data_IF_885044643325
#
_entry.id   IF_885044643325
#
_cell.length_a   1.000
_cell.length_b   1.000
_cell.length_c   1.000
_cell.angle_alpha   90.00
_cell.angle_beta   90.00
_cell.angle_gamma   90.00
#
_symmetry.space_group_name_H-M   'P 1'
#
loop_
_entity.id
_entity.type
_entity.pdbx_description
1 polymer ?
#
# COMPACT_ATOMS: atom_id res chain seq x y z
N UNK A 1 -2.97 -18.56 56.04
CA UNK A 1 -2.04 -17.77 55.46
C UNK A 1 -1.35 -18.23 54.31
N UNK A 2 -1.19 -17.90 53.30
CA UNK A 2 -1.09 -17.90 51.85
C UNK A 2 -0.78 -16.82 50.60
N UNK A 3 -0.12 -16.23 50.76
CA UNK A 3 0.09 -14.86 50.44
C UNK A 3 0.82 -15.44 48.89
N UNK A 4 0.82 -14.79 48.13
CA UNK A 4 1.72 -14.35 46.56
C UNK A 4 1.13 -14.63 45.35
N UNK A 5 1.06 -13.82 44.45
CA UNK A 5 1.82 -12.31 44.01
C UNK A 5 0.60 -11.57 42.74
N UNK A 6 0.05 -10.52 42.69
CA UNK A 6 -0.07 -10.02 41.43
C UNK A 6 0.74 -9.96 40.44
N UNK A 7 0.73 -10.57 39.13
CA UNK A 7 1.75 -9.95 38.56
C UNK A 7 1.24 -8.81 37.39
N UNK A 8 1.52 -8.13 37.42
CA UNK A 8 1.45 -6.79 36.79
C UNK A 8 2.33 -7.27 35.02
N UNK A 9 1.09 -6.79 34.47
CA UNK A 9 1.24 -7.28 32.91
C UNK A 9 1.59 -5.62 32.22
N UNK A 10 3.44 -5.49 32.24
CA UNK A 10 3.91 -3.90 31.86
C UNK A 10 3.64 -4.22 30.16
N UNK A 11 2.68 -3.32 29.79
CA UNK A 11 2.98 -2.83 28.83
C UNK A 11 3.57 -1.62 28.55
N UNK A 12 4.86 -1.99 27.85
CA UNK A 12 6.26 -1.35 27.71
C UNK A 12 5.88 -0.45 26.57
N UNK A 13 5.40 0.68 26.51
CA UNK A 13 5.09 1.38 25.50
C UNK A 13 6.28 2.08 24.46
N UNK A 14 6.71 1.48 23.35
CA UNK A 14 7.98 1.29 22.42
C UNK A 14 7.91 3.34 22.04
N UNK A 15 9.02 3.84 22.68
CA UNK A 15 9.56 5.05 22.51
C UNK A 15 10.42 5.05 20.86
N UNK A 16 9.86 5.42 19.76
CA UNK A 16 10.84 5.42 18.78
C UNK A 16 11.53 6.49 19.00
N UNK A 17 13.05 6.46 19.78
CA UNK A 17 14.04 7.70 19.37
C UNK A 17 14.60 7.54 18.46
N UNK A 18 14.00 8.90 17.77
CA UNK A 18 14.43 9.19 16.06
C UNK A 18 15.73 9.68 16.55
N UNK A 19 17.03 8.99 16.43
CA UNK A 19 18.28 9.73 15.88
C UNK A 19 18.83 9.91 14.47
N UNK A 20 19.18 11.08 14.49
CA UNK A 20 19.26 11.71 13.19
C UNK A 20 20.59 11.58 13.02
N UNK A 21 20.77 11.27 11.63
CA UNK A 21 22.06 10.77 11.17
C UNK A 21 22.05 9.99 9.74
N UNK A 22 21.95 10.95 8.60
CA UNK A 22 22.65 10.80 7.15
C UNK A 22 22.59 9.19 6.85
N UNK A 23 21.61 8.38 7.16
CA UNK A 23 21.24 6.69 6.78
C UNK A 23 19.88 6.80 6.42
N UNK A 24 19.38 7.53 5.77
CA UNK A 24 17.61 7.57 6.16
C UNK A 24 17.52 6.88 4.69
N UNK A 25 17.93 6.81 3.61
CA UNK A 25 17.83 5.58 2.28
C UNK A 25 17.79 4.78 2.50
N UNK A 26 18.94 4.36 3.45
CA UNK A 26 19.62 2.63 3.69
C UNK A 26 18.06 2.10 4.61
N UNK A 27 17.62 2.63 5.45
CA UNK A 27 16.54 2.26 6.18
C UNK A 27 15.21 2.37 5.97
N UNK A 28 14.94 3.34 4.99
CA UNK A 28 13.71 3.13 4.26
C UNK A 28 13.54 1.61 2.97
N UNK A 29 14.77 1.77 2.46
CA UNK A 29 14.74 0.51 1.33
C UNK A 29 14.72 -0.50 2.70
N UNK A 30 15.18 -1.01 3.52
CA UNK A 30 15.28 -2.21 4.17
C UNK A 30 13.79 -2.05 5.05
N UNK A 31 13.12 -0.68 5.33
CA UNK A 31 11.52 -0.92 5.58
C UNK A 31 11.03 -1.66 4.75
N UNK A 32 11.38 -1.12 3.32
CA UNK A 32 10.43 -1.46 2.70
C UNK A 32 10.20 -2.98 1.76
N UNK A 33 11.41 -3.57 2.11
CA UNK A 33 11.85 -4.90 1.71
C UNK A 33 10.95 -5.61 3.16
N UNK A 34 11.87 -5.52 4.55
CA UNK A 34 10.35 -5.85 5.27
C UNK A 34 9.04 -5.72 4.95
N UNK A 35 8.51 -4.71 4.68
CA UNK A 35 6.92 -5.25 4.53
C UNK A 35 6.47 -5.62 3.07
N UNK A 36 7.50 -5.60 1.88
CA UNK A 36 7.23 -6.73 0.91
C UNK A 36 7.08 -7.71 1.51
N UNK A 37 8.08 -8.50 2.16
CA UNK A 37 8.48 -9.92 2.61
C UNK A 37 7.21 -10.40 3.48
N UNK A 38 6.80 -8.87 4.18
CA UNK A 38 5.94 -9.82 5.27
C UNK A 38 4.00 -9.81 4.11
N UNK A 39 3.90 -8.66 3.68
CA UNK A 39 2.94 -9.07 2.56
C UNK A 39 2.60 -10.49 1.54
N UNK A 40 3.97 -10.76 0.89
CA UNK A 40 4.33 -11.92 0.74
C UNK A 40 4.03 -12.92 1.22
N UNK A 41 4.60 -13.14 2.87
CA UNK A 41 4.28 -14.23 3.89
C UNK A 41 2.56 -14.43 4.47
N UNK A 42 1.91 -13.09 3.88
CA UNK A 42 0.61 -13.19 4.10
C UNK A 42 -0.12 -13.69 2.86
N UNK A 43 -0.12 -13.54 2.10
CA UNK A 43 -0.05 -14.37 1.01
C UNK A 43 -0.18 -15.49 0.69
N UNK A 44 0.87 -15.92 1.01
CA UNK A 44 1.63 -17.15 0.87
C UNK A 44 0.89 -18.15 2.34
N UNK A 45 0.60 -17.54 3.01
CA UNK A 45 -0.11 -18.28 4.39
C UNK A 45 -1.65 -18.61 3.83
N UNK A 46 -2.29 -17.25 3.23
CA UNK A 46 -3.79 -17.28 3.31
C UNK A 46 -4.20 -18.23 2.00
N UNK A 47 -3.33 -18.41 0.45
CA UNK A 47 -3.05 -19.04 -0.16
C UNK A 47 -3.54 -20.80 0.31
N UNK A 48 -2.49 -20.92 1.10
CA UNK A 48 -1.95 -22.34 1.64
C UNK A 48 -3.27 -22.90 2.74
N UNK A 49 -3.75 -21.90 3.51
CA UNK A 49 -5.04 -22.18 4.44
C UNK A 49 -6.08 -22.62 3.10
N UNK A 50 -5.88 -21.96 1.55
CA UNK A 50 -6.95 -21.49 1.07
C UNK A 50 -6.94 -23.52 0.66
N UNK A 51 -5.93 -23.87 -0.55
CA UNK A 51 -5.44 -25.27 -0.61
C UNK A 51 -5.97 -26.32 0.57
N UNK A 52 -5.17 -26.51 1.66
CA UNK A 52 -5.20 -27.09 2.54
C UNK A 52 -6.81 -27.25 3.03
N UNK A 53 -7.86 -26.58 3.07
CA UNK A 53 -9.20 -26.72 3.21
C UNK A 53 -9.88 -27.53 2.05
N UNK A 54 -9.60 -26.66 1.02
CA UNK A 54 -9.60 -27.39 -0.82
C UNK A 54 -9.56 -28.78 -0.29
N UNK A 55 -8.39 -29.30 -0.16
CA UNK A 55 -7.78 -30.33 -0.39
C UNK A 55 -8.79 -31.21 0.59
N UNK A 56 -9.21 -30.86 1.80
CA UNK A 56 -9.60 -31.62 2.72
C UNK A 56 -11.05 -31.80 2.10
N UNK A 57 -11.59 -30.71 2.16
CA UNK A 57 -13.21 -30.67 0.70
C UNK A 57 -13.25 -32.15 0.25
N UNK A 58 -11.94 -32.37 -0.70
CA UNK A 58 -12.08 -33.18 -2.08
C UNK A 58 -11.91 -34.55 -0.91
N UNK A 59 -10.98 -34.64 -0.38
CA UNK A 59 -11.22 -35.81 0.91
C UNK A 59 -12.30 -36.43 1.49
N UNK A 60 -13.47 -35.11 1.85
CA UNK A 60 -14.50 -35.14 2.41
C UNK A 60 -15.36 -36.12 1.38
N UNK A 61 -15.73 -35.48 0.45
CA UNK A 61 -16.27 -35.82 -0.50
C UNK A 61 -16.13 -37.05 -1.73
N UNK A 62 -15.72 -37.94 -0.86
CA UNK A 62 -15.33 -39.09 -1.68
C UNK A 62 -16.29 -40.24 -1.00
N UNK A 63 -17.31 -40.24 -1.87
CA UNK A 63 -18.17 -41.39 -2.33
C UNK A 63 -17.93 -42.61 -1.24
N UNK A 64 -17.70 -43.53 -0.31
CA UNK A 64 -17.71 -44.71 0.07
C UNK A 64 -19.12 -44.97 1.25
N UNK A 65 -19.25 -46.25 1.78
CA UNK A 65 -20.59 -46.06 2.86
C UNK A 65 -20.69 -45.26 4.18
N UNK A 66 -21.32 -44.22 3.79
CA UNK A 66 -21.40 -43.49 4.75
C UNK A 66 -22.38 -43.66 5.85
N UNK A 67 -22.13 -43.90 7.05
CA UNK A 67 -23.44 -43.65 8.15
C UNK A 67 -23.86 -42.60 8.56
N UNK A 68 -25.47 -42.41 9.12
CA UNK A 68 -25.45 -40.82 9.08
C UNK A 68 -25.06 -40.03 10.25
N UNK A 69 -24.31 -41.01 11.24
CA UNK A 69 -23.55 -40.05 12.15
C UNK A 69 -22.45 -39.52 11.71
N UNK A 70 -21.58 -40.11 10.41
CA UNK A 70 -20.38 -39.40 9.89
C UNK A 70 -20.93 -38.27 8.53
N UNK A 71 -22.02 -38.49 8.18
CA UNK A 71 -22.46 -37.88 7.09
C UNK A 71 -22.75 -36.65 8.12
N UNK A 72 -23.51 -36.58 9.27
CA UNK A 72 -23.36 -35.38 10.07
C UNK A 72 -22.48 -34.63 10.50
N UNK A 73 -21.20 -35.42 10.32
CA UNK A 73 -20.11 -35.05 11.36
C UNK A 73 -18.87 -34.31 10.05
N UNK A 74 -19.57 -34.93 8.61
CA UNK A 74 -18.22 -34.72 7.34
C UNK A 74 -18.71 -33.16 7.32
N UNK A 75 -20.19 -33.30 7.03
CA UNK A 75 -21.31 -31.85 7.10
C UNK A 75 -20.72 -30.96 8.13
N UNK A 76 -20.43 -30.86 9.13
CA UNK A 76 -19.90 -29.71 10.16
C UNK A 76 -18.55 -29.40 9.71
N UNK A 77 -18.15 -30.96 9.30
CA UNK A 77 -16.22 -30.28 8.87
C UNK A 77 -16.37 -29.95 7.30
N UNK A 78 -16.75 -30.48 6.69
CA UNK A 78 -17.12 -29.64 5.12
C UNK A 78 -17.46 -27.78 5.42
N UNK A 79 -18.90 -27.32 6.16
CA UNK A 79 -18.92 -26.09 6.48
C UNK A 79 -17.87 -25.48 7.16
N UNK A 80 -16.53 -25.87 8.18
CA UNK A 80 -15.44 -25.25 9.03
C UNK A 80 -14.77 -24.95 7.70
N UNK A 81 -14.43 -25.99 6.84
CA UNK A 81 -13.27 -25.70 6.02
C UNK A 81 -13.57 -24.84 4.67
N UNK A 82 -15.15 -24.49 4.64
CA UNK A 82 -15.78 -23.95 3.64
C UNK A 82 -15.58 -22.02 4.33
N UNK A 83 -15.48 -22.20 5.59
CA UNK A 83 -16.02 -20.75 6.65
C UNK A 83 -14.08 -20.76 6.14
N UNK A 84 -13.25 -21.59 6.40
CA UNK A 84 -11.91 -21.18 6.38
C UNK A 84 -11.51 -20.98 5.10
N UNK A 85 -12.16 -21.07 4.14
CA UNK A 85 -11.57 -20.46 2.55
C UNK A 85 -12.14 -18.95 2.63
N UNK A 86 -13.59 -18.94 3.39
CA UNK A 86 -13.74 -17.67 2.82
C UNK A 86 -13.34 -16.66 3.62
N UNK A 87 -12.70 -16.59 4.68
CA UNK A 87 -12.06 -15.82 5.75
C UNK A 87 -10.89 -16.08 5.03
N UNK A 88 -9.77 -16.68 4.44
CA UNK A 88 -8.58 -16.71 3.72
C UNK A 88 -8.38 -16.08 2.83
N UNK A 89 -9.59 -15.92 1.80
CA UNK A 89 -9.96 -14.80 0.70
C UNK A 89 -10.44 -13.52 1.14
N UNK A 90 -11.41 -13.46 2.23
CA UNK A 90 -11.67 -12.20 3.04
C UNK A 90 -10.09 -11.15 3.54
N UNK A 91 -8.97 -12.52 3.90
CA UNK A 91 -8.03 -11.30 4.31
C UNK A 91 -6.65 -10.90 3.10
N UNK A 92 -6.85 -11.78 1.73
CA UNK A 92 -6.52 -11.54 0.58
C UNK A 92 -6.72 -10.24 0.13
N UNK A 93 -8.41 -10.24 0.64
CA UNK A 93 -9.30 -8.87 -0.33
C UNK A 93 -8.56 -7.84 0.97
N UNK A 94 -8.85 -7.93 1.83
CA UNK A 94 -8.35 -6.75 2.76
C UNK A 94 -6.94 -6.44 2.53
N UNK A 95 -5.98 -7.28 2.44
CA UNK A 95 -4.53 -6.76 2.12
C UNK A 95 -4.18 -6.19 0.59
N UNK A 96 -5.08 -6.93 -0.46
CA UNK A 96 -5.48 -5.77 -1.73
C UNK A 96 -5.95 -4.43 -1.29
N UNK A 97 -6.66 -4.24 -0.78
CA UNK A 97 -7.48 -3.23 -0.28
C UNK A 97 -6.08 -2.36 0.33
N UNK A 98 -5.92 -2.63 1.12
CA UNK A 98 -4.23 -2.12 2.01
C UNK A 98 -3.52 -1.80 1.43
N UNK A 99 -2.99 -2.50 0.32
CA UNK A 99 -1.83 -2.12 -0.65
C UNK A 99 -2.36 -0.83 -1.96
N UNK A 100 -3.56 -1.13 -1.91
CA UNK A 100 -4.02 0.37 -3.12
C UNK A 100 -3.79 1.48 -1.98
N UNK A 101 -4.62 1.44 -1.11
CA UNK A 101 -4.44 2.53 -0.17
C UNK A 101 -2.92 2.88 -0.13
N UNK A 102 -1.90 2.31 0.06
CA UNK A 102 -0.86 2.29 0.22
C UNK A 102 -0.37 3.52 -0.71
N UNK A 103 -0.42 2.98 -2.37
CA UNK A 103 -0.21 3.11 -3.70
C UNK A 103 -0.86 4.90 -3.75
N UNK A 104 -1.88 4.86 -3.15
CA UNK A 104 -2.17 6.00 -3.31
C UNK A 104 -1.75 7.30 -2.74
N UNK A 105 -1.61 6.80 -1.12
CA UNK A 105 -0.58 7.67 -0.53
C UNK A 105 0.39 7.85 -0.88
N UNK A 106 1.17 6.82 -1.66
CA UNK A 106 2.14 7.34 -2.19
C UNK A 106 1.99 8.12 -3.30
N UNK A 107 1.16 8.15 -4.14
CA UNK A 107 1.26 9.11 -5.18
C UNK A 107 0.67 10.19 -4.70
N UNK A 108 0.06 10.90 -3.62
CA UNK A 108 -0.37 12.34 -3.49
C UNK A 108 0.65 13.21 -3.58
N UNK A 109 0.65 14.34 -4.37
CA UNK A 109 1.87 15.01 -4.40
C UNK A 109 2.18 15.95 -3.34
N UNK A 110 2.92 15.40 -2.23
CA UNK A 110 3.24 16.44 -0.83
C UNK A 110 3.01 17.92 -1.63
N UNK A 111 2.01 18.57 -1.83
CA UNK A 111 2.01 20.18 -1.83
C UNK A 111 2.39 20.68 -0.92
N UNK A 112 3.94 20.16 -0.31
CA UNK A 112 4.43 21.27 0.50
C UNK A 112 4.29 22.59 -0.18
N UNK A 113 3.42 23.41 0.46
CA UNK A 113 3.18 24.30 0.59
C UNK A 113 3.91 24.75 2.26
N UNK A 114 5.09 24.97 1.98
CA UNK A 114 5.98 25.92 2.65
C UNK A 114 7.12 26.88 2.52
N UNK A 115 6.12 28.16 2.69
CA UNK A 115 6.84 29.24 2.58
C UNK A 115 7.58 28.88 4.08
N UNK A 116 8.77 30.00 4.10
CA UNK A 116 9.42 30.31 5.35
C UNK A 116 10.52 29.63 5.82
N UNK A 117 11.66 29.75 5.66
CA UNK A 117 13.11 29.55 6.77
C UNK A 117 13.72 28.37 7.03
N UNK A 118 14.81 27.99 5.76
CA UNK A 118 16.21 28.13 6.95
C UNK A 118 17.02 28.01 5.49
N UNK A 119 18.18 29.25 5.56
CA UNK A 119 19.17 29.41 4.99
C UNK A 119 20.12 28.84 5.69
N UNK A 120 20.57 27.84 5.44
CA UNK A 120 22.40 26.99 5.11
C UNK A 120 22.69 26.62 4.01
N UNK A 121 23.41 26.82 4.08
CA UNK A 121 24.87 26.11 3.02
C UNK A 121 25.10 25.11 1.79
N UNK A 122 25.21 24.89 0.81
CA UNK A 122 25.73 24.25 0.27
C UNK A 122 25.51 24.15 -1.56
N UNK A 123 26.38 24.85 -2.28
CA UNK A 123 26.57 24.04 -3.84
C UNK A 123 25.83 25.08 -4.53
N UNK A 124 27.14 25.67 -5.37
CA UNK A 124 26.93 26.56 -6.48
C UNK A 124 26.60 26.18 -7.93
N UNK A 125 25.42 24.86 -7.86
CA UNK A 125 24.59 25.19 -8.95
C UNK A 125 23.61 24.98 -9.17
N UNK A 126 22.57 25.86 -8.54
CA UNK A 126 21.22 25.88 -8.02
C UNK A 126 20.58 26.68 -9.70
N UNK A 127 21.24 27.85 -9.74
CA UNK A 127 20.87 29.23 -10.33
C UNK A 127 20.44 28.82 -11.95
N UNK A 128 21.51 27.72 -12.69
CA UNK A 128 20.36 27.60 -13.99
C UNK A 128 19.69 26.94 -14.41
N UNK A 129 19.26 25.73 -13.51
CA UNK A 129 18.40 25.19 -13.14
C UNK A 129 17.01 26.15 -13.49
N UNK A 130 16.83 26.64 -12.21
CA UNK A 130 15.86 27.71 -11.89
C UNK A 130 15.36 28.66 -13.56
N UNK A 131 16.71 29.70 -13.72
CA UNK A 131 16.71 30.35 -14.75
C UNK A 131 16.14 29.66 -16.00
N UNK A 132 16.73 28.36 -16.74
CA UNK A 132 16.35 27.37 -17.43
C UNK A 132 14.58 27.19 -17.40
N UNK A 133 14.42 26.81 -16.69
CA UNK A 133 13.03 26.67 -16.09
C UNK A 133 11.88 27.28 -16.22
N UNK A 134 12.20 28.49 -15.80
CA UNK A 134 11.58 30.15 -15.91
C UNK A 134 11.63 30.70 -17.78
N UNK A 135 12.75 30.98 -18.44
CA UNK A 135 12.65 31.14 -19.51
C UNK A 135 11.97 29.53 -20.44
N UNK A 136 11.82 28.45 -20.05
CA UNK A 136 10.75 27.66 -21.08
C UNK A 136 9.55 27.59 -20.54
N UNK A 137 9.00 28.70 -19.21
CA UNK A 137 7.63 28.75 -18.92
C UNK A 137 7.31 29.92 -20.07
N UNK A 138 8.48 30.84 -19.91
CA UNK A 138 8.34 32.25 -20.97
C UNK A 138 7.92 31.87 -22.41
N UNK A 139 8.52 30.98 -22.84
CA UNK A 139 8.60 30.58 -23.99
C UNK A 139 7.43 29.40 -24.28
N UNK A 140 6.71 28.74 -23.49
CA UNK A 140 5.34 27.90 -23.83
C UNK A 140 3.99 29.01 -23.19
N UNK A 141 4.10 30.38 -22.74
CA UNK A 141 3.32 31.21 -22.33
C UNK A 141 3.26 31.63 -23.82
N UNK A 142 4.29 32.35 -24.37
CA UNK A 142 4.12 32.97 -25.97
C UNK A 142 3.99 31.91 -27.26
N UNK A 143 4.33 30.51 -26.84
CA UNK A 143 3.43 29.62 -28.34
C UNK A 143 2.33 29.55 -28.00
N UNK A 144 1.85 29.93 -27.00
CA UNK A 144 0.49 29.65 -26.41
C UNK A 144 -0.61 30.84 -26.86
N UNK A 145 -0.12 31.41 -26.49
CA UNK A 145 -0.35 33.68 -26.96
C UNK A 145 -0.42 33.11 -28.62
N UNK A 146 0.85 32.97 -29.60
CA UNK A 146 0.68 32.77 -31.07
C UNK A 146 -0.58 31.42 -31.14
N UNK A 147 -0.68 30.44 -30.57
CA UNK A 147 -1.34 29.26 -30.92
C UNK A 147 -2.60 30.07 -30.98
N UNK A 148 -2.85 30.68 -29.94
CA UNK A 148 -4.52 31.18 -29.84
C UNK A 148 -4.80 32.77 -30.94
N UNK A 149 -4.20 32.98 -30.75
CA UNK A 149 -3.76 34.30 -32.27
C UNK A 149 -4.15 33.53 -33.26
N UNK A 150 -3.82 32.54 -33.81
CA UNK A 150 -3.98 31.68 -34.92
C UNK A 150 -4.86 30.90 -34.85
N UNK A 151 -5.68 30.13 -33.95
CA UNK A 151 -7.05 30.10 -33.89
C UNK A 151 -8.20 31.07 -33.99
N UNK A 152 -7.71 32.59 -33.27
CA UNK A 152 -8.68 33.16 -33.18
C UNK A 152 -8.54 34.16 -35.06
N UNK A 153 -7.33 33.59 -35.95
CA UNK A 153 -7.74 34.22 -37.41
C UNK A 153 -8.05 32.95 -38.41
N UNK A 154 -8.38 31.88 -37.64
CA UNK A 154 -8.81 30.84 -38.09
C UNK A 154 -10.17 30.76 -38.11
N UNK A 155 -10.86 31.07 -37.09
CA UNK A 155 -12.25 31.43 -36.15
C UNK A 155 -12.77 32.26 -36.90
N UNK A 156 -12.13 33.97 -37.03
CA UNK A 156 -12.47 35.42 -37.31
C UNK A 156 -12.82 34.86 -39.26
N UNK A 157 -12.00 34.43 -39.98
CA UNK A 157 -12.20 34.41 -41.17
C UNK A 157 -13.08 33.41 -41.98
N UNK A 158 -14.31 32.62 -40.51
CA UNK A 158 -15.67 31.22 -40.83
C UNK A 158 -16.72 32.27 -41.08
N UNK A 159 -17.08 33.56 -40.39
CA UNK A 159 -17.83 34.54 -40.85
C UNK A 159 -17.63 35.44 -42.06
N UNK A 160 -17.96 34.96 -42.97
CA UNK A 160 -18.23 35.70 -44.33
C UNK A 160 -18.49 34.79 -45.77
#
# INVERSE_FOLDING_TARGET
MASVTASATSSSRLNPSASTGTNGNASANEYLDEAVESVNRQIDVDIRAILDAFNALINLSSIRDKDRFRIAQEKFEAEARADTMVRSAQSLTLLSHALKLSLLLSQEPIQCEEEVESKQEGSKNGQTLDDEAIALIHSTAKSKEECARYIEEILGKNTG
#
